data_IF_702455551117
#
_entry.id   IF_702455551117
#
_cell.length_a   1.000
_cell.length_b   1.000
_cell.length_c   1.000
_cell.angle_alpha   90.00
_cell.angle_beta   90.00
_cell.angle_gamma   90.00
#
_symmetry.space_group_name_H-M   'P 1'
#
loop_
_entity.id
_entity.type
_entity.pdbx_description
1 polymer ?
#
# COMPACT_ATOMS: atom_id res chain seq x y z
N UNK A 1 23.07 -2.90 4.07
CA UNK A 1 22.11 -3.17 3.64
C UNK A 1 21.00 -1.75 3.48
N UNK A 2 19.97 -1.78 3.91
CA UNK A 2 18.89 -0.77 4.30
C UNK A 2 19.59 0.50 4.53
N UNK A 3 20.57 0.45 5.52
CA UNK A 3 20.86 1.70 6.23
C UNK A 3 21.87 3.01 4.80
N UNK A 4 22.03 2.10 4.22
CA UNK A 4 23.15 2.59 3.28
C UNK A 4 22.99 2.60 1.81
N UNK A 5 21.73 2.21 0.98
CA UNK A 5 21.32 2.04 -0.16
C UNK A 5 19.62 2.51 -0.47
N UNK A 6 19.54 2.66 1.06
CA UNK A 6 17.79 3.33 0.91
C UNK A 6 17.96 4.72 2.18
N UNK A 7 17.23 5.43 1.81
CA UNK A 7 16.63 6.82 3.09
C UNK A 7 15.97 5.76 3.95
N UNK A 8 15.44 6.78 4.63
CA UNK A 8 14.49 6.68 5.58
C UNK A 8 12.92 6.63 5.09
N UNK A 9 13.35 7.15 3.88
CA UNK A 9 11.48 7.58 3.21
C UNK A 9 10.88 6.08 2.70
N UNK A 10 9.40 6.31 3.41
CA UNK A 10 8.94 4.69 3.04
C UNK A 10 8.66 4.90 1.38
N UNK A 11 8.98 5.52 1.10
CA UNK A 11 8.64 5.19 -0.65
C UNK A 11 9.72 4.06 -1.25
N UNK A 12 11.09 4.91 -0.46
CA UNK A 12 12.31 4.28 -1.14
C UNK A 12 12.73 2.88 -0.82
N UNK A 13 12.38 2.81 0.15
CA UNK A 13 12.49 0.75 1.15
C UNK A 13 11.46 0.23 0.41
N UNK A 14 10.41 0.66 -0.14
CA UNK A 14 9.02 0.11 -1.00
C UNK A 14 9.67 0.15 -2.48
N UNK A 15 10.42 0.62 -3.02
CA UNK A 15 10.64 0.74 -4.48
C UNK A 15 12.20 -0.31 -4.52
N UNK A 16 13.00 -0.44 -3.20
CA UNK A 16 13.20 -1.59 -3.38
C UNK A 16 12.72 -2.85 -3.66
N UNK A 17 11.42 -3.08 -2.78
CA UNK A 17 10.73 -4.64 -3.44
C UNK A 17 10.52 -4.32 -4.75
N UNK A 18 9.64 -3.16 -5.03
CA UNK A 18 9.60 -3.32 -6.76
C UNK A 18 10.67 -3.80 -7.62
N UNK A 19 11.97 -3.18 -7.54
CA UNK A 19 13.36 -3.28 -7.77
C UNK A 19 13.57 -5.24 -8.17
N UNK A 20 13.12 -5.66 -6.97
CA UNK A 20 13.31 -7.35 -7.25
C UNK A 20 11.99 -7.98 -7.67
N UNK A 21 11.01 -7.46 -8.29
CA UNK A 21 9.77 -7.93 -9.24
C UNK A 21 10.73 -7.37 -11.03
N UNK A 22 11.85 -7.64 -11.26
CA UNK A 22 12.37 -7.65 -12.02
C UNK A 22 12.56 -5.93 -12.63
N UNK A 23 12.63 -5.11 -11.73
CA UNK A 23 13.01 -3.78 -12.18
C UNK A 23 11.32 -2.94 -12.12
N UNK A 24 9.95 -3.63 -11.66
CA UNK A 24 8.83 -3.58 -11.81
C UNK A 24 8.22 -3.98 -12.96
N UNK A 25 8.61 -4.84 -13.76
CA UNK A 25 8.19 -6.10 -15.07
C UNK A 25 6.89 -6.86 -14.36
N UNK A 26 8.00 -7.41 -13.15
CA UNK A 26 6.16 -8.12 -12.62
C UNK A 26 5.76 -7.41 -11.36
N UNK A 27 4.62 -6.95 -11.60
CA UNK A 27 3.83 -6.11 -10.59
C UNK A 27 3.77 -6.40 -8.66
N UNK A 28 4.49 -5.64 -8.35
CA UNK A 28 4.37 -5.73 -6.42
C UNK A 28 2.82 -5.61 -6.25
N UNK A 29 2.65 -6.40 -5.37
CA UNK A 29 1.05 -6.16 -4.76
C UNK A 29 1.74 -6.38 -2.69
N UNK A 30 1.45 -5.07 -2.12
CA UNK A 30 2.00 -5.42 -0.93
C UNK A 30 0.89 -5.65 0.13
N UNK A 31 1.44 -6.48 1.39
CA UNK A 31 0.45 -6.73 2.69
C UNK A 31 -0.04 -4.79 3.07
N UNK A 32 -1.53 -5.30 3.17
CA UNK A 32 -2.05 -3.88 4.12
C UNK A 32 -1.73 -3.41 5.57
N UNK A 33 -1.21 -4.72 6.17
CA UNK A 33 -0.88 -4.52 7.37
C UNK A 33 -1.57 -5.55 8.55
N UNK A 34 -1.44 -5.19 9.62
CA UNK A 34 -2.30 -6.11 10.82
C UNK A 34 -3.29 -5.13 11.13
N UNK A 35 -4.43 -5.73 11.88
CA UNK A 35 -5.65 -4.82 12.41
C UNK A 35 -5.09 -4.65 13.55
N UNK A 36 -5.54 -2.67 13.84
CA UNK A 36 -5.36 -1.97 15.00
C UNK A 36 -6.50 -1.24 15.45
N UNK A 37 -7.87 -1.55 14.40
CA UNK A 37 -9.23 -1.05 14.31
C UNK A 37 -9.37 0.24 14.29
N UNK A 38 -9.14 1.41 15.17
CA UNK A 38 -9.88 2.36 14.59
C UNK A 38 -8.88 3.01 13.80
N UNK A 39 -7.94 3.15 13.52
CA UNK A 39 -6.57 3.07 12.95
C UNK A 39 -6.57 2.90 11.16
N UNK A 40 -7.21 1.89 11.24
CA UNK A 40 -6.99 1.00 9.96
C UNK A 40 -7.21 1.64 8.77
N UNK A 41 -8.48 2.30 8.76
CA UNK A 41 -8.79 3.20 7.30
C UNK A 41 -7.37 3.81 7.03
N UNK A 42 -7.34 4.79 8.14
CA UNK A 42 -5.84 5.82 7.66
C UNK A 42 -4.76 4.94 7.46
N UNK A 43 -4.37 3.98 7.99
CA UNK A 43 -2.96 2.91 7.77
C UNK A 43 -3.33 2.46 6.43
N UNK A 44 -4.16 2.22 6.35
CA UNK A 44 -4.36 1.22 4.97
C UNK A 44 -4.75 1.96 3.21
N UNK A 45 -5.02 3.08 3.78
CA UNK A 45 -4.63 4.55 2.43
C UNK A 45 -3.23 5.08 2.55
N UNK A 46 -2.81 5.02 3.90
CA UNK A 46 -1.16 5.59 3.43
C UNK A 46 -0.30 4.52 2.77
N UNK A 47 -0.61 3.50 3.51
CA UNK A 47 -0.25 2.10 3.13
C UNK A 47 -0.29 1.93 1.66
N UNK A 48 -1.69 2.23 0.72
CA UNK A 48 -1.55 2.05 -0.39
C UNK A 48 -1.37 3.15 -1.41
N UNK A 49 -1.39 4.34 -0.69
CA UNK A 49 -0.38 5.66 -1.15
C UNK A 49 1.19 5.34 -1.60
N UNK A 50 1.92 5.05 -0.33
CA UNK A 50 3.75 4.73 -0.35
C UNK A 50 3.54 3.51 -1.59
N UNK A 51 2.90 2.61 -1.52
CA UNK A 51 2.53 1.24 -2.34
C UNK A 51 2.78 1.50 -3.79
N UNK A 52 1.96 2.85 -3.88
CA UNK A 52 1.47 3.42 -5.17
C UNK A 52 2.47 4.05 -6.01
N UNK A 53 2.73 5.21 -4.94
CA UNK A 53 3.59 6.29 -5.36
C UNK A 53 5.22 5.30 -5.74
N UNK A 54 5.56 4.22 -4.94
CA UNK A 54 6.52 3.66 -5.01
C UNK A 54 6.61 2.89 -6.71
N UNK A 55 5.84 2.94 -6.90
CA UNK A 55 5.19 1.77 -8.26
C UNK A 55 4.85 0.14 -7.87
N UNK A 56 4.23 0.31 -7.39
CA UNK A 56 3.02 -1.32 -6.79
C UNK A 56 2.03 -0.88 -7.55
N UNK A 57 0.90 -2.59 -7.55
CA UNK A 57 0.28 -1.93 -8.37
C UNK A 57 -0.73 -2.79 -7.63
N UNK A 58 -0.78 -2.80 -6.04
CA UNK A 58 -2.10 -2.94 -5.54
C UNK A 58 -1.83 -3.09 -4.06
N UNK A 59 -3.27 -3.30 -3.10
CA UNK A 59 -2.74 -3.87 -2.12
C UNK A 59 -3.66 -5.16 -1.52
N UNK A 60 -3.12 -5.96 -0.91
CA UNK A 60 -3.51 -6.87 -0.35
C UNK A 60 -4.62 -6.63 1.03
N UNK A 61 -5.29 -6.45 1.26
CA UNK A 61 -6.83 -6.23 2.65
C UNK A 61 -7.65 -7.53 2.80
N UNK A 62 -7.02 -8.02 3.45
CA UNK A 62 -7.79 -9.49 4.49
C UNK A 62 -7.87 -8.97 5.93
N UNK A 63 -7.85 -9.50 6.96
CA UNK A 63 -8.43 -9.35 8.44
C UNK A 63 -8.57 -7.95 8.54
N UNK A 64 -7.52 -5.93 8.01
CA UNK A 64 -8.50 -5.32 8.11
C UNK A 64 -9.61 -4.93 7.89
N UNK A 65 -10.03 -5.67 6.56
CA UNK A 65 -11.39 -5.38 5.72
C UNK A 65 -12.47 -6.18 6.45
N UNK A 66 -12.26 -7.53 6.60
CA UNK A 66 -13.12 -8.69 6.85
C UNK A 66 -13.13 -8.97 8.08
N UNK A 67 -12.62 -8.57 9.31
CA UNK A 67 -12.86 -8.25 10.56
C UNK A 67 -13.62 -7.37 11.37
N UNK A 68 -14.02 -6.15 10.52
CA UNK A 68 -15.10 -5.32 10.73
C UNK A 68 -16.42 -5.67 10.18
N UNK A 69 -17.51 -4.38 10.43
CA UNK A 69 -18.66 -4.60 9.94
C UNK A 69 -18.46 -4.02 8.47
N UNK A 70 -19.95 -4.83 7.97
CA UNK A 70 -19.42 -4.99 6.98
C UNK A 70 -19.39 -3.73 5.86
N UNK A 71 -20.42 -2.46 6.40
CA UNK A 71 -19.82 -1.42 5.76
C UNK A 71 -19.01 -0.73 5.92
N UNK A 72 -18.12 -0.77 6.54
CA UNK A 72 -16.61 -0.62 6.98
C UNK A 72 -15.51 -1.27 6.55
N UNK A 73 -15.81 -2.59 5.94
CA UNK A 73 -15.03 -3.34 5.55
C UNK A 73 -14.77 -2.81 3.76
N UNK A 74 -15.97 -2.72 3.50
CA UNK A 74 -16.41 -1.78 2.30
C UNK A 74 -16.18 -0.52 1.90
N UNK A 75 -16.13 0.45 2.49
CA UNK A 75 -15.70 1.75 2.85
C UNK A 75 -13.47 1.62 2.33
N UNK A 76 -13.71 0.50 3.99
CA UNK A 76 -12.31 0.79 3.44
C UNK A 76 -11.23 0.12 2.41
N UNK A 77 -12.02 -0.95 1.71
CA UNK A 77 -11.45 -1.72 -0.07
C UNK A 77 -11.33 -0.58 -0.46
N UNK A 78 -12.89 -0.51 -0.75
CA UNK A 78 -13.31 1.83 -1.86
C UNK A 78 -12.15 2.16 -1.80
N UNK A 79 -12.37 2.63 -0.63
CA UNK A 79 -10.60 3.74 -0.21
C UNK A 79 -9.45 3.59 -0.80
N UNK A 80 -9.08 2.24 -0.79
CA UNK A 80 -7.84 1.58 -1.05
C UNK A 80 -7.59 1.39 -2.64
N UNK A 81 -9.11 1.29 -3.58
CA UNK A 81 -9.23 1.13 -4.79
C UNK A 81 -8.96 2.80 -5.53
N UNK A 82 -9.52 3.98 -4.80
CA UNK A 82 -9.68 4.98 -4.75
C UNK A 82 -8.34 5.80 -4.98
N UNK A 83 -7.80 5.45 -4.18
CA UNK A 83 -6.02 5.50 -4.11
C UNK A 83 -5.48 5.14 -5.37
N UNK A 84 -5.78 4.03 -5.68
CA UNK A 84 -5.24 3.46 -6.72
C UNK A 84 -5.59 4.13 -8.34
N UNK A 85 -7.13 4.44 -8.31
CA UNK A 85 -8.14 5.25 -9.07
C UNK A 85 -7.41 6.72 -9.26
N UNK A 86 -7.26 6.94 -8.70
CA UNK A 86 -7.03 8.18 -8.71
C UNK A 86 -5.79 8.70 -9.23
N UNK A 87 -5.76 9.79 -10.37
CA UNK A 87 -4.63 10.33 -11.53
C UNK A 87 -3.75 10.87 -10.63
N UNK A 88 -4.39 11.48 -9.79
CA UNK A 88 -3.26 12.74 -9.32
C UNK A 88 -2.14 11.80 -8.15
N UNK A 89 -2.05 11.07 -7.66
CA UNK A 89 -1.25 10.02 -6.70
C UNK A 89 -0.59 9.26 -8.00
N UNK A 90 0.92 10.09 -8.31
CA UNK A 90 1.78 9.38 -9.45
C UNK A 90 2.79 9.02 -8.85
N UNK A 91 3.67 8.08 -9.67
CA UNK A 91 4.96 7.76 -9.01
C UNK A 91 5.98 8.86 -8.68
N UNK A 92 6.10 9.06 -7.26
CA UNK A 92 7.77 9.80 -6.88
C UNK A 92 8.33 10.12 -7.56
#
# INVERSE_FOLDING_TARGET
>A
MYDQLSSDHPIDLCRYQVINGYMGRIGLINSGGESHGQSDLSEAVYTAVVNKRAGGIGLICGRKAFQKPMKDGVELIRTIQDVYLDKEITLA
#
